data_IF_755656442243
#
_entry.id   IF_755656442243
#
_cell.length_a   1.000
_cell.length_b   1.000
_cell.length_c   1.000
_cell.angle_alpha   90.00
_cell.angle_beta   90.00
_cell.angle_gamma   90.00
#
_symmetry.space_group_name_H-M   'P 1'
#
loop_
_entity.id
_entity.type
_entity.pdbx_description
1 polymer ?
#
# COMPACT_ATOMS: atom_id res chain seq x y z
N UNK A 1 35.60 -22.59 1.28
CA UNK A 1 34.50 -22.89 2.12
C UNK A 1 33.23 -21.95 2.45
N UNK A 2 33.42 -20.57 2.52
CA UNK A 2 32.02 -19.69 2.31
C UNK A 2 30.87 -20.11 1.25
N UNK A 3 31.41 -20.52 -0.12
CA UNK A 3 30.42 -20.64 -1.02
C UNK A 3 29.83 -22.24 -0.72
N UNK A 4 29.76 -22.89 -0.36
CA UNK A 4 29.79 -23.97 0.71
C UNK A 4 28.51 -23.83 1.79
N UNK A 5 28.48 -22.91 2.26
CA UNK A 5 28.16 -22.70 3.21
C UNK A 5 26.92 -21.59 3.10
N UNK A 6 27.18 -20.71 2.13
CA UNK A 6 26.04 -20.19 1.77
C UNK A 6 25.27 -20.60 0.63
N UNK A 7 25.61 -21.81 0.07
CA UNK A 7 24.61 -22.65 -0.96
C UNK A 7 23.82 -23.60 0.27
N UNK A 8 24.49 -23.94 1.40
CA UNK A 8 23.34 -24.40 2.71
C UNK A 8 22.46 -23.90 2.67
N UNK A 9 22.55 -22.23 3.16
CA UNK A 9 22.11 -21.39 4.00
C UNK A 9 20.90 -20.90 3.02
N UNK A 10 20.85 -20.76 1.70
CA UNK A 10 20.10 -20.77 0.41
C UNK A 10 19.20 -21.90 0.16
N UNK A 11 19.85 -23.02 0.11
CA UNK A 11 18.72 -24.26 0.37
C UNK A 11 17.29 -24.58 1.47
N UNK A 12 17.90 -23.70 2.53
CA UNK A 12 17.56 -23.99 3.95
C UNK A 12 16.15 -22.31 3.56
N UNK A 13 16.24 -22.08 3.13
CA UNK A 13 15.47 -20.68 2.96
C UNK A 13 14.36 -20.73 1.44
N UNK A 14 14.94 -21.36 0.34
CA UNK A 14 13.94 -21.96 -0.30
C UNK A 14 13.79 -23.50 -0.76
N UNK A 15 12.75 -24.12 0.07
CA UNK A 15 12.02 -25.03 0.37
C UNK A 15 10.89 -25.32 -0.35
N UNK A 16 10.68 -26.37 -1.55
CA UNK A 16 9.75 -25.97 -2.16
C UNK A 16 8.65 -25.86 -1.68
N UNK A 17 8.18 -25.93 -0.10
CA UNK A 17 7.45 -25.35 -0.07
C UNK A 17 7.01 -23.60 0.42
N UNK A 18 8.36 -23.13 0.79
CA UNK A 18 8.61 -21.33 0.92
C UNK A 18 8.24 -21.35 -0.93
N UNK A 19 8.94 -21.57 -1.93
CA UNK A 19 8.59 -21.12 -3.19
C UNK A 19 7.13 -21.23 -3.55
N UNK A 20 6.55 -22.05 -2.88
CA UNK A 20 5.01 -22.53 -3.12
C UNK A 20 3.91 -20.60 -2.67
N UNK A 21 4.53 -20.34 -1.65
CA UNK A 21 4.20 -19.17 -1.16
C UNK A 21 4.98 -17.75 -2.02
N UNK A 22 5.76 -17.83 -2.78
CA UNK A 22 6.69 -16.77 -3.18
C UNK A 22 5.99 -16.27 -4.67
N UNK A 23 5.08 -17.47 -5.30
CA UNK A 23 4.67 -17.88 -5.92
C UNK A 23 3.48 -17.52 -6.18
N UNK A 24 2.19 -18.06 -4.95
CA UNK A 24 0.86 -17.45 -4.76
C UNK A 24 1.12 -15.92 -4.41
N UNK A 25 2.23 -15.29 -3.28
CA UNK A 25 2.49 -13.94 -3.34
C UNK A 25 2.83 -13.41 -4.78
N UNK A 26 3.49 -13.31 -5.37
CA UNK A 26 3.42 -13.34 -6.76
C UNK A 26 2.58 -12.92 -7.97
N UNK A 27 1.76 -14.14 -7.85
CA UNK A 27 0.69 -14.30 -8.67
C UNK A 27 -0.86 -13.24 -8.20
N UNK A 28 -0.84 -12.98 -6.95
CA UNK A 28 -1.51 -12.07 -6.38
C UNK A 28 -1.10 -10.78 -6.51
N UNK A 29 0.31 -10.52 -6.55
CA UNK A 29 0.60 -9.34 -6.89
C UNK A 29 0.26 -8.73 -8.60
N UNK A 30 0.85 -9.76 -9.33
CA UNK A 30 0.34 -9.96 -11.05
C UNK A 30 -1.19 -9.57 -11.42
N UNK A 31 -2.13 -10.27 -10.50
CA UNK A 31 -3.59 -10.72 -10.35
C UNK A 31 -4.62 -9.17 -9.72
N UNK A 32 -3.68 -9.19 -8.89
CA UNK A 32 -4.64 -7.36 -8.13
C UNK A 32 -3.91 -6.40 -9.46
N UNK A 33 -2.24 -6.25 -10.11
CA UNK A 33 -2.21 -4.99 -10.88
C UNK A 33 -3.37 -5.20 -11.94
N UNK A 34 -3.04 -6.91 -12.34
CA UNK A 34 -3.75 -6.57 -13.89
C UNK A 34 -5.31 -6.05 -13.52
N UNK A 35 -5.94 -6.80 -12.20
CA UNK A 35 -7.26 -6.39 -12.19
C UNK A 35 -7.85 -5.39 -12.03
N UNK A 36 -6.53 -4.51 -11.14
CA UNK A 36 -6.64 -2.97 -11.32
C UNK A 36 -6.24 -2.14 -12.28
N UNK A 37 -5.92 -2.49 -13.09
CA UNK A 37 -5.71 -1.51 -14.88
C UNK A 37 -6.76 -1.84 -15.85
N UNK A 38 -7.16 -3.36 -16.04
CA UNK A 38 -8.39 -2.97 -16.52
C UNK A 38 -9.96 -3.46 -16.13
N UNK A 39 -10.68 -3.50 -14.67
CA UNK A 39 -11.16 -3.37 -14.40
C UNK A 39 -11.94 -2.36 -14.48
N UNK A 40 -13.48 -2.08 -14.78
CA UNK A 40 -14.30 -0.68 -15.00
C UNK A 40 -13.87 -0.15 -13.14
N UNK A 41 -14.56 0.77 -12.98
CA UNK A 41 -13.94 1.51 -11.72
C UNK A 41 -15.11 0.88 -10.65
N UNK A 42 -16.13 0.78 -11.21
CA UNK A 42 -17.29 -0.01 -10.58
C UNK A 42 -16.87 -1.21 -9.73
N UNK A 43 -15.67 -1.81 -10.40
CA UNK A 43 -14.78 -3.11 -9.69
C UNK A 43 -14.18 -2.54 -8.53
N UNK A 44 -13.48 -1.47 -8.25
CA UNK A 44 -12.77 -0.76 -7.69
C UNK A 44 -13.35 -0.20 -6.12
N UNK A 45 -14.56 -0.08 -6.58
CA UNK A 45 -15.19 0.40 -5.17
C UNK A 45 -14.94 -0.01 -3.71
N UNK A 46 -14.77 -1.80 -3.52
CA UNK A 46 -14.03 -1.89 -2.41
C UNK A 46 -12.57 -1.17 -2.06
N UNK A 47 -11.92 -0.66 -2.56
CA UNK A 47 -11.15 0.08 -2.56
C UNK A 47 -11.16 1.51 -2.38
N UNK A 48 -12.04 2.06 -3.23
CA UNK A 48 -12.58 3.44 -3.35
C UNK A 48 -13.02 4.10 -2.31
N UNK A 49 -14.41 3.44 -1.72
CA UNK A 49 -15.52 3.68 -0.90
C UNK A 49 -14.96 3.59 0.30
N UNK A 50 -13.94 3.06 1.34
CA UNK A 50 -13.18 3.52 2.80
C UNK A 50 -12.48 4.46 2.42
N UNK A 51 -11.86 5.18 1.27
CA UNK A 51 -11.02 6.17 0.90
C UNK A 51 -11.77 7.40 1.05
N UNK A 52 -13.16 7.42 0.28
CA UNK A 52 -14.46 8.37 0.19
C UNK A 52 -14.74 8.67 1.23
N UNK A 53 -15.74 7.03 2.30
CA UNK A 53 -15.43 7.91 3.30
C UNK A 53 -15.15 8.24 4.36
N UNK A 54 -13.47 8.42 4.14
CA UNK A 54 -13.10 9.37 5.55
C UNK A 54 -12.42 10.56 4.68
N UNK A 55 -12.76 10.77 3.45
CA UNK A 55 -12.45 12.13 2.75
C UNK A 55 -13.73 12.50 2.67
N UNK A 56 -15.13 12.66 2.77
CA UNK A 56 -16.42 12.97 2.85
C UNK A 56 -16.35 13.28 4.29
N UNK A 57 -16.10 12.67 5.65
CA UNK A 57 -16.17 12.78 7.02
C UNK A 57 -15.44 13.55 7.40
N UNK A 58 -13.67 14.36 6.36
CA UNK A 58 -12.58 15.22 6.69
C UNK A 58 -13.25 16.23 6.04
N UNK A 59 -13.93 16.56 4.88
CA UNK A 59 -14.31 17.25 3.95
C UNK A 59 -15.86 18.19 4.27
N UNK A 60 -16.50 17.26 4.97
CA UNK A 60 -18.13 17.33 5.32
C UNK A 60 -18.91 17.49 3.70
N UNK A 61 -18.21 17.39 2.88
CA UNK A 61 -18.41 17.24 0.80
C UNK A 61 -19.36 15.84 1.09
N UNK A 62 -20.66 15.74 0.19
CA UNK A 62 -20.93 14.24 -0.14
C UNK A 62 -20.43 14.22 -1.28
N UNK A 63 -20.55 12.70 -1.55
CA UNK A 63 -19.80 12.11 -3.03
C UNK A 63 -20.60 11.51 -3.52
N UNK A 64 -20.41 11.20 -4.41
CA UNK A 64 -21.61 10.46 -5.61
C UNK A 64 -20.94 9.80 -6.44
N UNK A 65 -21.22 8.35 -6.15
CA UNK A 65 -20.84 7.52 -7.50
C UNK A 65 -20.96 7.56 -8.52
N UNK A 66 -20.38 7.46 -9.45
CA UNK A 66 -20.61 7.11 -11.24
C UNK A 66 -19.40 6.74 -11.47
N UNK A 67 -20.34 5.55 -12.77
CA UNK A 67 -19.78 4.63 -13.37
C UNK A 67 -18.28 4.79 -13.93
N UNK A 68 -18.27 5.57 -14.67
CA UNK A 68 -17.18 6.15 -15.48
C UNK A 68 -15.92 6.68 -14.67
N UNK A 69 -15.86 7.44 -13.59
CA UNK A 69 -15.44 8.64 -13.43
C UNK A 69 -15.08 7.93 -11.93
N UNK A 70 -16.12 7.38 -10.86
CA UNK A 70 -15.81 6.73 -9.64
C UNK A 70 -16.82 7.70 -9.24
N UNK A 71 -16.11 8.28 -7.34
CA UNK A 71 -16.54 8.73 -6.43
C UNK A 71 -16.44 10.49 -7.23
N UNK A 72 -17.89 11.51 -7.43
CA UNK A 72 -17.29 12.76 -7.72
C UNK A 72 -17.95 13.70 -6.52
N UNK A 73 -17.26 14.43 -5.80
CA UNK A 73 -18.02 15.72 -5.43
C UNK A 73 -19.20 16.26 -6.06
N UNK A 74 -20.10 16.78 -4.75
CA UNK A 74 -21.32 17.55 -5.19
C UNK A 74 -21.32 18.44 -6.25
N UNK A 75 -19.42 19.29 -5.84
CA UNK A 75 -19.55 20.53 -6.77
C UNK A 75 -18.79 19.88 -7.71
N UNK A 76 -18.92 18.90 -8.25
CA UNK A 76 -18.51 18.59 -9.65
C UNK A 76 -16.79 18.51 -9.89
N UNK A 77 -16.00 19.24 -9.24
CA UNK A 77 -15.08 19.86 -8.72
C UNK A 77 -13.54 18.54 -8.87
N UNK A 78 -13.82 17.74 -8.27
CA UNK A 78 -13.02 16.27 -7.23
C UNK A 78 -13.78 15.10 -7.69
N UNK A 79 -12.75 14.60 -8.02
CA UNK A 79 -13.32 13.33 -8.87
C UNK A 79 -11.92 11.74 -8.22
N UNK A 80 -12.81 11.13 -7.21
CA UNK A 80 -12.00 10.25 -6.65
C UNK A 80 -12.07 9.23 -7.50
N UNK A 81 -10.88 8.59 -8.34
CA UNK A 81 -11.14 7.20 -9.68
C UNK A 81 -9.77 6.64 -9.39
N UNK A 82 -9.85 5.85 -10.18
CA UNK A 82 -8.85 4.80 -10.50
C UNK A 82 -7.18 4.95 -10.17
N UNK A 83 -6.89 6.06 -10.28
CA UNK A 83 -5.76 7.08 -10.55
C UNK A 83 -5.34 7.33 -9.14
N UNK A 84 -6.32 7.25 -8.05
CA UNK A 84 -6.52 7.53 -6.74
C UNK A 84 -6.74 6.43 -5.08
N UNK A 85 -6.85 5.36 -6.07
CA UNK A 85 -7.21 4.38 -5.39
C UNK A 85 -5.64 3.73 -4.68
N UNK A 86 -4.60 3.81 -5.61
CA UNK A 86 -3.33 3.99 -4.58
C UNK A 86 -3.27 2.63 -4.74
N UNK A 87 -3.38 1.37 -4.99
CA UNK A 87 -3.12 -0.05 -5.51
C UNK A 87 -1.78 -0.13 -5.41
N UNK A 88 -0.57 0.59 -6.28
CA UNK A 88 0.54 0.54 -6.16
C UNK A 88 1.17 0.23 -4.77
N UNK A 89 0.75 1.40 -4.45
CA UNK A 89 1.34 2.04 -2.57
C UNK A 89 1.27 0.39 -1.81
N UNK A 90 -0.32 0.24 -1.96
CA UNK A 90 -0.30 -1.29 -1.13
C UNK A 90 0.31 -2.16 -1.43
N UNK A 91 0.56 -2.65 -3.00
CA UNK A 91 1.15 -3.72 -3.08
C UNK A 91 2.79 -3.87 -2.63
N UNK A 92 3.15 -2.41 -2.66
CA UNK A 92 4.48 -1.87 -2.42
C UNK A 92 4.54 -2.16 -0.91
N UNK A 93 3.71 -1.32 -0.16
CA UNK A 93 3.92 -1.55 1.68
C UNK A 93 3.49 -3.34 1.70
N UNK A 94 2.60 -3.72 1.87
CA UNK A 94 2.29 -5.48 1.80
C UNK A 94 3.78 -6.39 1.32
N UNK A 95 4.28 -5.85 0.04
CA UNK A 95 5.85 -7.11 0.06
C UNK A 95 6.88 -6.36 0.81
N UNK A 96 6.76 -4.83 1.06
CA UNK A 96 7.85 -4.59 1.76
C UNK A 96 7.53 -5.20 3.38
N UNK A 97 6.13 -5.48 4.04
CA UNK A 97 6.04 -6.22 4.92
C UNK A 97 6.04 -7.30 5.48
N UNK A 98 5.81 -8.10 4.39
CA UNK A 98 5.93 -9.88 4.19
C UNK A 98 7.63 -9.71 4.27
N UNK A 99 8.12 -9.59 3.20
CA UNK A 99 9.79 -9.42 3.64
C UNK A 99 10.67 -9.17 4.59
N UNK A 100 10.35 -7.99 5.48
CA UNK A 100 11.11 -8.08 6.86
C UNK A 100 10.14 -8.98 7.46
N UNK A 101 9.51 -10.02 7.25
CA UNK A 101 8.96 -11.06 8.30
C UNK A 101 9.66 -12.54 7.81
N UNK A 102 10.19 -12.16 6.42
CA UNK A 102 10.07 -13.59 6.23
C UNK A 102 11.60 -14.34 6.59
N UNK A 103 12.43 -13.46 6.88
CA UNK A 103 13.76 -14.92 7.63
C UNK A 103 13.77 -15.10 8.97
N UNK A 104 12.39 -15.29 8.91
CA UNK A 104 11.87 -15.95 10.68
C UNK A 104 11.73 -17.24 10.22
N UNK A 105 12.21 -17.92 11.18
CA UNK A 105 11.60 -19.71 11.21
C UNK A 105 10.41 -19.74 11.67
N UNK A 106 9.75 -19.86 10.73
CA UNK A 106 8.39 -20.06 10.88
C UNK A 106 7.98 -21.10 10.14
N UNK A 107 6.84 -22.28 10.67
CA UNK A 107 6.05 -23.06 9.69
C UNK A 107 5.85 -22.54 8.72
N UNK A 108 5.07 -23.24 7.49
CA UNK A 108 4.27 -22.92 6.21
C UNK A 108 2.80 -21.96 6.46
N UNK A 109 1.76 -22.87 7.77
CA UNK A 109 1.32 -22.19 8.27
C UNK A 109 0.92 -21.20 8.20
N UNK A 110 2.35 -20.69 9.50
CA UNK A 110 2.47 -19.31 10.12
C UNK A 110 2.78 -18.22 9.13
N UNK A 111 4.01 -18.78 7.46
CA UNK A 111 4.23 -17.95 6.87
C UNK A 111 2.98 -17.19 5.85
N UNK A 112 1.84 -18.52 5.46
CA UNK A 112 0.73 -18.21 5.14
C UNK A 112 -0.19 -16.99 6.00
N UNK A 113 -0.04 -17.66 7.11
CA UNK A 113 -0.80 -16.33 8.18
C UNK A 113 0.11 -15.11 7.94
N UNK A 114 1.37 -14.79 7.89
CA UNK A 114 2.06 -14.01 8.01
C UNK A 114 1.39 -13.19 6.88
N UNK A 115 1.55 -13.89 5.46
CA UNK A 115 1.20 -12.96 4.35
C UNK A 115 -0.29 -12.28 4.16
N UNK A 116 -0.84 -12.75 4.99
CA UNK A 116 -2.70 -12.56 4.97
C UNK A 116 -2.31 -11.27 6.01
N UNK A 117 -1.76 -11.12 7.19
CA UNK A 117 -1.79 -10.50 8.07
C UNK A 117 -0.84 -9.35 7.30
N UNK A 118 0.00 -9.47 6.80
CA UNK A 118 0.65 -7.91 6.43
C UNK A 118 -0.15 -7.33 5.03
N UNK A 119 -0.79 -8.29 4.50
CA UNK A 119 -1.64 -7.76 3.01
C UNK A 119 -2.97 -6.67 4.10
N UNK A 120 -3.62 -7.31 4.65
CA UNK A 120 -4.75 -6.47 5.63
C UNK A 120 -4.01 -5.24 6.44
N UNK A 121 -2.52 -5.31 7.13
CA UNK A 121 -1.97 -4.16 7.55
C UNK A 121 -1.94 -3.15 6.45
N UNK A 122 -1.34 -3.73 5.05
CA UNK A 122 -1.09 -2.72 3.90
C UNK A 122 -1.93 -1.95 3.44
N UNK A 123 -3.65 -2.64 3.11
CA UNK A 123 -4.53 -2.18 2.53
C UNK A 123 -5.00 -1.48 4.02
N UNK A 124 -5.53 -1.65 4.99
CA UNK A 124 -5.61 -0.58 5.92
C UNK A 124 -4.92 1.01 6.00
N UNK A 125 -3.27 0.53 6.08
CA UNK A 125 -2.41 1.43 5.82
C UNK A 125 -2.80 2.37 4.56
N UNK A 126 -3.20 1.75 3.23
CA UNK A 126 -2.86 2.09 2.43
C UNK A 126 -4.36 3.48 2.18
N UNK A 127 -5.47 2.82 2.43
CA UNK A 127 -6.72 3.70 2.79
C UNK A 127 -6.61 4.63 3.33
N UNK A 128 -5.90 5.04 4.52
CA UNK A 128 -5.76 5.88 5.41
C UNK A 128 -4.94 6.76 4.76
N UNK A 129 -3.78 6.63 3.76
CA UNK A 129 -2.76 7.38 3.36
C UNK A 129 -3.12 7.97 2.12
N UNK A 130 -3.83 7.13 1.46
CA UNK A 130 -4.96 7.19 0.32
C UNK A 130 -5.87 8.50 0.65
N UNK A 131 -6.70 8.83 1.21
CA UNK A 131 -7.44 9.61 2.33
C UNK A 131 -6.87 10.50 2.08
N UNK A 132 -5.43 10.48 3.14
CA UNK A 132 -4.88 11.76 3.48
C UNK A 132 -3.95 12.66 2.21
N UNK A 133 -3.93 11.31 0.94
CA UNK A 133 -3.53 12.33 0.14
C UNK A 133 -4.84 13.09 -1.15
N UNK A 134 -5.33 12.68 -0.56
CA UNK A 134 -6.59 13.29 -1.69
C UNK A 134 -7.08 14.70 -0.75
N UNK A 135 -6.91 14.72 0.73
CA UNK A 135 -7.21 16.18 1.51
C UNK A 135 -6.07 16.49 0.95
N UNK A 136 -4.74 16.25 1.19
CA UNK A 136 -3.38 17.21 1.28
C UNK A 136 -3.91 17.80 -0.65
N UNK A 137 -4.30 16.96 -1.45
CA UNK A 137 -4.04 17.62 -2.56
C UNK A 137 -5.26 18.82 -3.00
N UNK A 138 -6.33 17.83 -2.27
CA UNK A 138 -7.45 19.38 -2.62
C UNK A 138 -7.68 20.43 -1.38
N UNK A 139 -6.70 20.38 -0.49
CA UNK A 139 -6.32 21.65 0.37
C UNK A 139 -4.73 22.43 -0.79
N UNK A 140 -3.77 21.67 -1.08
CA UNK A 140 -2.91 21.99 -2.12
C UNK A 140 -3.47 22.95 -3.16
N UNK A 141 -4.49 22.86 -4.13
CA UNK A 141 -5.27 23.20 -5.12
C UNK A 141 -5.76 24.24 -4.66
N UNK A 142 -6.39 25.13 -3.89
CA UNK A 142 -6.60 26.30 -3.34
C UNK A 142 -5.38 27.39 -3.00
N UNK A 143 -4.27 26.88 -2.52
CA UNK A 143 -3.12 27.25 -2.37
C UNK A 143 -1.77 27.12 -4.02
N UNK A 144 -2.23 26.08 -5.12
CA UNK A 144 -2.04 26.28 -6.49
C UNK A 144 -2.37 27.12 -7.48
N UNK A 145 -3.87 27.53 -7.25
CA UNK A 145 -4.31 28.95 -7.88
C UNK A 145 -3.86 30.13 -7.88
N UNK A 146 -2.81 30.07 -6.59
CA UNK A 146 -1.79 31.54 -6.19
C UNK A 146 -0.50 30.99 -7.21
N UNK A 147 -0.18 30.27 -7.25
CA UNK A 147 1.35 30.29 -8.14
C UNK A 147 1.44 29.25 -9.27
N UNK A 148 0.90 30.81 -10.45
CA UNK A 148 1.33 30.11 -12.24
C UNK A 148 2.09 29.20 -12.63
N UNK A 149 3.51 29.43 -12.38
CA UNK A 149 4.54 28.26 -11.94
C UNK A 149 4.34 27.17 -12.48
N UNK A 150 3.70 26.47 -11.26
CA UNK A 150 3.69 25.37 -10.47
C UNK A 150 2.24 24.56 -11.11
N UNK A 151 2.42 24.32 -12.90
CA UNK A 151 1.21 23.42 -13.11
C UNK A 151 0.37 22.28 -12.56
N UNK A 152 -0.76 22.76 -12.32
CA UNK A 152 -1.49 21.96 -11.59
C UNK A 152 -1.51 19.97 -10.95
N UNK A 153 -0.97 19.56 -12.63
CA UNK A 153 -0.48 18.23 -12.76
C UNK A 153 0.76 17.81 -11.88
N UNK A 154 1.70 18.63 -12.19
CA UNK A 154 3.11 18.43 -11.87
C UNK A 154 2.89 18.78 -9.88
N UNK A 155 2.40 19.55 -9.24
CA UNK A 155 2.08 19.30 -7.63
C UNK A 155 1.39 18.71 -7.53
N UNK A 156 0.23 18.03 -8.17
CA UNK A 156 -0.43 16.83 -7.74
C UNK A 156 0.41 15.82 -7.56
N UNK A 157 1.37 15.68 -8.42
CA UNK A 157 2.08 14.14 -8.84
C UNK A 157 3.17 14.33 -7.69
N UNK A 158 3.92 15.23 -7.66
CA UNK A 158 5.37 15.58 -6.29
C UNK A 158 4.88 15.65 -4.99
N UNK A 159 3.28 15.91 -4.92
CA UNK A 159 2.63 15.76 -3.31
C UNK A 159 2.33 14.35 -2.97
N UNK A 160 1.81 13.60 -4.47
CA UNK A 160 1.52 12.36 -4.43
C UNK A 160 2.68 11.56 -3.81
N UNK A 161 4.09 11.96 -4.65
CA UNK A 161 5.40 11.27 -4.10
C UNK A 161 5.74 11.29 -2.99
N UNK A 162 5.70 12.67 -2.36
CA UNK A 162 6.56 13.05 -1.14
C UNK A 162 5.17 12.24 0.15
N UNK A 163 4.10 12.27 -0.29
CA UNK A 163 3.27 11.77 0.85
C UNK A 163 3.56 9.82 1.04
N UNK A 164 3.40 9.68 -0.60
CA UNK A 164 3.75 8.04 -0.08
C UNK A 164 4.89 7.72 0.33
N UNK A 165 5.80 8.31 -0.19
CA UNK A 165 7.10 7.91 0.52
C UNK A 165 7.83 8.21 1.71
N UNK A 166 7.01 9.34 2.34
CA UNK A 166 7.18 9.81 4.02
C UNK A 166 6.54 8.69 4.63
N UNK A 167 5.03 8.43 4.30
CA UNK A 167 4.65 7.17 4.88
C UNK A 167 4.73 5.91 4.58
N UNK A 168 5.29 5.47 3.18
CA UNK A 168 6.04 4.21 3.04
C UNK A 168 7.54 3.76 4.26
N UNK A 169 8.11 5.24 4.77
CA UNK A 169 9.25 4.98 5.71
C UNK A 169 9.11 4.91 7.06
N UNK A 170 7.36 5.52 7.03
CA UNK A 170 6.81 5.63 8.73
C UNK A 170 5.94 4.15 8.62
N UNK A 171 5.56 3.50 7.92
CA UNK A 171 5.37 2.04 8.14
C UNK A 171 6.66 1.21 8.22
N UNK A 172 7.80 0.93 7.47
CA UNK A 172 8.79 0.71 7.53
C UNK A 172 9.33 0.78 9.16
N UNK A 173 9.54 1.70 9.86
CA UNK A 173 9.84 2.63 10.98
C UNK A 173 9.29 1.68 11.98
N UNK A 174 7.60 1.62 11.54
CA UNK A 174 6.60 1.41 13.09
C UNK A 174 6.85 -0.28 12.53
N UNK A 175 6.64 -1.16 10.97
CA UNK A 175 7.39 -2.86 11.96
C UNK A 175 8.32 -2.83 12.19
N UNK A 176 9.58 -2.19 11.66
CA UNK A 176 10.42 -2.44 12.49
C UNK A 176 10.36 -2.37 13.95
N UNK A 177 10.25 -1.10 14.68
CA UNK A 177 10.16 -1.33 15.72
C UNK A 177 9.42 -2.39 16.28
N UNK A 178 8.10 -2.58 15.85
CA UNK A 178 7.25 -4.11 16.17
C UNK A 178 8.03 -5.02 15.97
N UNK A 179 8.96 -5.73 15.35
CA UNK A 179 9.73 -6.41 14.81
C UNK A 179 10.63 -6.63 16.03
N UNK A 180 11.39 -5.65 16.57
CA UNK A 180 12.73 -5.56 17.43
C UNK A 180 12.10 -5.47 18.63
N UNK A 181 10.84 -4.91 18.93
CA UNK A 181 10.32 -5.38 20.24
C UNK A 181 10.38 -6.34 20.79
N UNK A 182 9.41 -7.60 19.79
CA UNK A 182 9.31 -8.87 19.92
C UNK A 182 10.40 -9.75 20.00
N UNK A 183 11.60 -9.02 20.22
CA UNK A 183 12.70 -9.78 20.33
C UNK A 183 13.70 -9.25 21.40
N UNK A 184 13.20 -9.50 22.94
CA UNK A 184 14.23 -8.89 23.57
C UNK A 184 15.41 -9.92 24.25
N UNK A 185 15.46 -11.26 24.30
CA UNK A 185 16.09 -12.11 24.62
C UNK A 185 16.32 -13.17 23.64
N UNK A 186 17.05 -13.44 22.71
CA UNK A 186 17.83 -14.61 21.62
C UNK A 186 19.43 -14.16 21.59
N UNK A 187 19.93 -13.45 22.80
CA UNK A 187 21.12 -12.87 22.51
C UNK A 187 21.91 -12.66 23.89
N UNK A 188 21.96 -14.15 24.62
CA UNK A 188 23.24 -13.69 26.01
C UNK A 188 22.24 -15.85 26.13
N UNK A 189 23.23 -16.25 25.69
CA UNK A 189 23.92 -17.63 26.06
C UNK A 189 24.90 -18.33 25.10
#
# INVERSE_FOLDING_TARGET
MKFLYYNQQIKKILTPATLVILLFAGTAVVLLKLHTDYAPVSQLKWLLAPVTFIVEMQSGMPYFFDEAKGYLSADGVIAIGRTCAGINFIIIAWMMAFSMQWSRKKMMRERFLTLLYTGFTAYCFGVLVNAFRIIAATGALSFSDRVEWLGKHKTHEALGIFIYFSCLLAYYFLLRYRIKTKMPYENIA
#
